data_IF_042613912111
#
_entry.id   IF_042613912111
#
_cell.length_a   1.000
_cell.length_b   1.000
_cell.length_c   1.000
_cell.angle_alpha   90.00
_cell.angle_beta   90.00
_cell.angle_gamma   90.00
#
_symmetry.space_group_name_H-M   'P 1'
#
loop_
_entity.id
_entity.type
_entity.pdbx_description
1 polymer ?
#
# COMPACT_ATOMS: atom_id res chain seq x y z
N UNK A 1 26.73 -62.24 40.29
CA UNK A 1 25.29 -61.73 39.05
C UNK A 1 25.37 -60.20 39.22
N UNK A 2 25.69 -59.53 40.20
CA UNK A 2 25.49 -57.63 40.30
C UNK A 2 26.23 -57.11 39.11
N UNK A 3 27.70 -58.10 39.04
CA UNK A 3 28.85 -56.87 37.86
C UNK A 3 28.01 -57.08 36.45
N UNK A 4 27.51 -58.80 35.68
CA UNK A 4 27.14 -58.15 34.94
C UNK A 4 25.39 -57.31 34.78
N UNK A 5 25.12 -57.13 36.00
CA UNK A 5 23.79 -56.09 35.48
C UNK A 5 24.35 -54.60 35.20
N UNK A 6 25.59 -54.73 36.05
CA UNK A 6 26.29 -52.96 35.80
C UNK A 6 26.80 -52.65 34.84
N UNK A 7 27.58 -53.99 33.96
CA UNK A 7 28.49 -53.84 32.66
C UNK A 7 26.81 -53.65 31.51
N UNK A 8 25.43 -54.14 31.63
CA UNK A 8 24.57 -54.50 30.92
C UNK A 8 23.83 -53.03 30.75
N UNK A 9 23.98 -52.32 32.38
CA UNK A 9 23.33 -51.13 32.49
C UNK A 9 23.75 -49.89 31.61
N UNK A 10 25.36 -50.13 31.46
CA UNK A 10 26.26 -49.20 31.12
C UNK A 10 26.62 -48.85 29.65
N UNK A 11 26.59 -50.48 29.03
CA UNK A 11 26.54 -50.13 27.40
C UNK A 11 24.86 -50.05 26.93
N UNK A 12 23.75 -49.82 27.67
CA UNK A 12 22.67 -48.88 27.51
C UNK A 12 22.57 -47.70 27.66
N UNK A 13 23.65 -47.18 28.72
CA UNK A 13 23.36 -45.56 28.30
C UNK A 13 24.26 -44.98 27.23
N UNK A 14 25.38 -45.68 27.21
CA UNK A 14 26.48 -45.73 25.56
C UNK A 14 25.37 -45.54 24.35
N UNK A 15 24.95 -46.22 24.55
CA UNK A 15 23.77 -46.55 23.43
C UNK A 15 22.82 -45.60 22.84
N UNK A 16 22.13 -45.44 24.37
CA UNK A 16 21.31 -44.07 24.31
C UNK A 16 21.83 -43.24 23.96
N UNK A 17 23.07 -42.73 24.68
CA UNK A 17 23.88 -41.51 24.05
C UNK A 17 24.38 -41.31 23.09
N UNK A 18 24.76 -42.25 22.36
CA UNK A 18 25.39 -42.47 20.98
C UNK A 18 24.14 -42.16 19.65
N UNK A 19 23.01 -42.53 20.45
CA UNK A 19 21.27 -42.36 19.40
C UNK A 19 21.32 -40.91 19.45
N UNK A 20 21.22 -40.46 20.94
CA UNK A 20 20.72 -39.12 20.91
C UNK A 20 21.93 -37.82 20.23
N UNK A 21 23.29 -38.42 20.15
CA UNK A 21 24.20 -37.79 19.52
C UNK A 21 23.91 -37.71 17.79
N UNK A 22 23.74 -39.20 17.47
CA UNK A 22 23.37 -39.13 16.01
C UNK A 22 22.09 -38.52 15.52
N UNK A 23 21.13 -38.46 16.66
CA UNK A 23 19.66 -37.86 15.71
C UNK A 23 19.77 -35.95 16.05
N UNK A 24 20.98 -35.85 17.18
CA UNK A 24 21.21 -33.99 16.97
C UNK A 24 21.92 -33.95 16.15
N UNK A 25 22.62 -34.15 16.01
CA UNK A 25 23.96 -34.51 14.47
C UNK A 25 23.22 -34.53 12.92
N UNK A 26 22.07 -35.18 12.96
CA UNK A 26 21.17 -34.94 11.83
C UNK A 26 20.05 -34.40 11.84
N UNK A 27 19.84 -34.04 12.71
CA UNK A 27 19.16 -32.45 13.11
C UNK A 27 19.94 -31.21 12.30
N UNK A 28 21.10 -31.04 13.23
CA UNK A 28 22.19 -30.03 12.91
C UNK A 28 22.31 -30.14 11.25
N UNK A 29 22.48 -31.23 10.89
CA UNK A 29 22.93 -31.44 9.30
C UNK A 29 21.40 -30.67 8.22
N UNK A 30 19.66 -31.42 8.63
CA UNK A 30 18.81 -30.75 8.22
C UNK A 30 18.62 -29.42 8.20
N UNK A 31 19.57 -28.59 9.38
CA UNK A 31 18.56 -27.45 9.61
C UNK A 31 19.91 -26.62 8.89
N UNK A 32 20.95 -26.59 8.74
CA UNK A 32 22.31 -26.46 8.22
C UNK A 32 22.07 -26.91 6.32
N UNK A 33 21.43 -27.86 5.91
CA UNK A 33 20.90 -28.22 4.72
C UNK A 33 19.62 -26.94 4.30
N UNK A 34 18.55 -26.60 5.44
CA UNK A 34 17.45 -26.18 5.12
C UNK A 34 17.86 -24.53 5.01
N UNK A 35 19.03 -24.07 6.02
CA UNK A 35 19.61 -22.51 5.76
C UNK A 35 20.54 -22.82 4.37
N UNK A 36 21.17 -23.65 3.94
CA UNK A 36 21.81 -23.62 2.58
C UNK A 36 20.40 -23.52 1.64
N UNK A 37 19.63 -24.39 1.49
CA UNK A 37 18.49 -24.13 0.60
C UNK A 37 18.15 -22.91 0.33
N UNK A 38 17.53 -22.42 1.68
CA UNK A 38 17.07 -21.11 2.20
C UNK A 38 18.00 -19.53 1.35
N UNK A 39 18.98 -20.28 1.70
CA UNK A 39 20.32 -18.83 1.13
C UNK A 39 20.69 -19.02 -0.09
N UNK A 40 20.57 -20.47 -1.19
CA UNK A 40 20.32 -20.75 -2.14
C UNK A 40 19.47 -20.24 -2.94
N UNK A 41 18.22 -20.69 -2.55
CA UNK A 41 16.77 -19.80 -3.06
C UNK A 41 16.43 -18.47 -2.97
N UNK A 42 17.27 -17.90 -1.50
CA UNK A 42 17.20 -16.41 -1.46
C UNK A 42 18.64 -15.37 -2.46
N UNK A 43 19.53 -16.17 -3.05
CA UNK A 43 20.55 -16.09 -3.91
C UNK A 43 20.34 -15.80 -5.21
N UNK A 44 19.12 -17.19 -5.79
CA UNK A 44 18.78 -17.04 -7.01
C UNK A 44 17.60 -16.18 -7.18
N UNK A 45 16.74 -16.16 -6.27
CA UNK A 45 15.84 -14.82 -6.25
C UNK A 45 15.90 -13.87 -6.06
N UNK A 46 17.33 -13.32 -5.16
CA UNK A 46 17.95 -12.29 -5.27
C UNK A 46 18.66 -11.93 -7.11
N UNK A 47 19.05 -12.90 -7.34
CA UNK A 47 19.40 -13.55 -8.92
C UNK A 47 18.53 -13.11 -9.91
N UNK A 48 17.38 -13.66 -9.74
CA UNK A 48 16.03 -13.28 -10.87
C UNK A 48 15.25 -11.84 -10.68
N UNK A 49 15.29 -12.13 -9.18
CA UNK A 49 14.90 -10.01 -8.94
C UNK A 49 15.70 -9.44 -9.22
N UNK A 50 17.10 -9.00 -8.83
CA UNK A 50 18.16 -8.09 -10.11
C UNK A 50 17.47 -8.35 -11.34
N UNK A 51 17.05 -9.26 -12.03
CA UNK A 51 17.12 -9.12 -13.43
C UNK A 51 15.94 -8.87 -13.70
N UNK A 52 14.93 -9.05 -13.32
CA UNK A 52 13.63 -8.64 -13.25
C UNK A 52 13.24 -7.53 -12.83
N UNK A 53 14.07 -6.50 -11.90
CA UNK A 53 14.34 -5.18 -11.67
C UNK A 53 14.84 -4.58 -12.84
N UNK A 54 15.92 -4.94 -12.93
CA UNK A 54 17.04 -4.34 -14.57
C UNK A 54 15.96 -4.42 -15.16
N UNK A 55 15.25 -5.56 -15.93
CA UNK A 55 14.30 -5.35 -17.31
C UNK A 55 13.31 -4.26 -16.50
N UNK A 56 12.57 -4.89 -15.42
CA UNK A 56 11.48 -3.59 -14.91
C UNK A 56 11.65 -2.20 -15.15
N UNK A 57 13.23 -1.73 -14.68
CA UNK A 57 13.45 -0.90 -14.34
C UNK A 57 14.03 -0.22 -15.74
N UNK A 58 13.84 -0.87 -16.98
CA UNK A 58 14.28 -0.16 -18.46
C UNK A 58 12.79 -0.38 -19.01
N UNK A 59 12.23 -1.02 -18.55
CA UNK A 59 10.48 -0.91 -19.31
C UNK A 59 10.31 0.10 -18.29
N UNK A 60 10.09 0.33 -17.02
CA UNK A 60 9.63 1.39 -16.41
C UNK A 60 10.28 3.13 -16.66
N UNK A 61 11.64 2.79 -17.05
CA UNK A 61 12.13 4.53 -17.97
C UNK A 61 11.84 4.40 -19.34
N UNK A 62 11.45 3.84 -19.72
CA UNK A 62 10.76 3.63 -21.33
C UNK A 62 9.41 4.01 -21.35
N UNK A 63 8.32 3.55 -20.34
CA UNK A 63 7.54 4.17 -20.14
C UNK A 63 7.38 5.74 -18.98
N UNK A 64 7.98 5.59 -18.71
CA UNK A 64 8.09 7.53 -17.71
C UNK A 64 8.61 7.85 -18.99
N UNK A 65 9.69 8.31 -19.82
CA UNK A 65 9.73 8.49 -21.01
C UNK A 65 8.72 8.72 -21.97
N UNK A 66 7.86 7.53 -22.09
CA UNK A 66 6.88 7.85 -23.57
C UNK A 66 5.32 8.98 -22.54
N UNK A 67 5.50 8.53 -20.91
CA UNK A 67 4.25 9.33 -20.63
C UNK A 67 5.31 10.76 -20.29
N UNK A 68 6.12 11.07 -19.62
CA UNK A 68 6.62 12.18 -19.79
C UNK A 68 6.53 13.45 -21.00
N UNK A 69 6.61 12.31 -22.27
CA UNK A 69 6.48 13.15 -23.73
C UNK A 69 4.91 13.11 -24.20
N UNK A 70 4.41 12.21 -23.26
CA UNK A 70 2.84 12.45 -23.73
C UNK A 70 2.49 13.66 -22.74
N UNK A 71 2.48 13.88 -21.61
CA UNK A 71 2.12 15.30 -20.65
C UNK A 71 2.88 16.32 -21.61
N UNK A 72 3.92 16.46 -21.85
CA UNK A 72 4.96 17.59 -22.53
C UNK A 72 4.03 17.68 -24.17
N UNK A 73 2.98 17.04 -24.79
CA UNK A 73 2.22 17.07 -25.61
C UNK A 73 1.12 17.57 -25.37
N UNK A 74 0.54 17.42 -24.49
CA UNK A 74 -0.88 18.04 -23.98
C UNK A 74 -1.05 19.17 -23.37
N UNK A 75 0.85 19.33 -22.47
CA UNK A 75 0.90 20.92 -22.25
C UNK A 75 1.03 21.96 -23.42
N UNK A 76 0.80 21.71 -24.42
CA UNK A 76 1.63 22.57 -25.76
C UNK A 76 0.20 22.68 -26.41
N UNK A 77 -1.17 22.08 -25.72
CA UNK A 77 -2.42 22.10 -27.06
C UNK A 77 -3.21 23.52 -26.29
N UNK A 78 -2.63 24.15 -25.64
CA UNK A 78 -3.44 25.29 -24.56
C UNK A 78 -3.32 26.83 -25.16
N UNK A 79 -2.52 26.94 -25.62
CA UNK A 79 -2.21 28.36 -26.00
C UNK A 79 -2.19 28.76 -27.35
N UNK A 80 -3.50 28.87 -27.80
CA UNK A 80 -3.98 29.69 -29.39
C UNK A 80 -6.09 29.77 -29.23
N UNK A 81 -5.92 30.91 -29.63
CA UNK A 81 -7.90 31.40 -29.57
C UNK A 81 -8.51 31.36 -28.04
N UNK A 82 -8.96 32.94 -27.66
CA UNK A 82 -9.34 34.12 -28.58
C UNK A 82 -9.78 34.71 -27.22
N UNK A 83 -8.95 36.56 -28.19
CA UNK A 83 -9.90 37.55 -27.09
C UNK A 83 -10.94 38.05 -27.53
N UNK A 84 -11.70 38.61 -26.61
CA UNK A 84 -12.47 39.75 -26.80
C UNK A 84 -13.76 38.91 -27.33
N UNK A 85 -14.93 39.76 -26.27
CA UNK A 85 -16.07 40.64 -26.51
C UNK A 85 -16.31 40.71 -24.78
N UNK A 86 -16.88 42.33 -24.55
CA UNK A 86 -17.65 42.74 -23.68
C UNK A 86 -19.17 42.63 -23.60
N UNK A 87 -20.17 42.08 -22.72
CA UNK A 87 -21.45 42.76 -22.59
C UNK A 87 -21.52 42.33 -21.17
N UNK A 88 -22.80 43.15 -20.60
CA UNK A 88 -23.44 42.84 -19.02
C UNK A 88 -24.19 42.87 -18.45
N UNK A 89 -24.45 42.32 -17.23
CA UNK A 89 -25.67 41.87 -16.99
C UNK A 89 -26.76 40.36 -17.64
N UNK A 90 -27.41 39.98 -16.66
CA UNK A 90 -28.12 39.92 -15.26
C UNK A 90 -27.94 38.66 -14.52
N UNK A 91 -28.43 38.59 -12.81
CA UNK A 91 -28.38 37.48 -12.21
C UNK A 91 -29.66 36.42 -11.94
N UNK A 92 -29.35 35.35 -12.01
CA UNK A 92 -30.67 34.38 -10.92
C UNK A 92 -29.66 32.69 -11.11
N UNK A 93 -30.04 32.94 -10.01
CA UNK A 93 -29.84 32.24 -8.59
C UNK A 93 -29.73 30.52 -9.07
N UNK A 94 -28.23 29.91 -8.69
CA UNK A 94 -28.23 28.17 -9.05
C UNK A 94 -28.62 27.85 -7.44
N UNK A 95 -29.95 26.70 -7.13
CA UNK A 95 -29.84 25.66 -5.92
C UNK A 95 -28.40 25.43 -4.96
N UNK A 96 -28.17 25.29 -4.23
CA UNK A 96 -26.90 25.51 -3.55
C UNK A 96 -27.15 23.86 -3.59
N UNK A 97 -25.66 23.35 -3.49
CA UNK A 97 -24.99 21.59 -3.26
C UNK A 97 -25.25 21.65 -1.88
N UNK A 98 -26.00 20.84 -1.21
CA UNK A 98 -26.24 19.95 0.07
C UNK A 98 -24.48 19.97 0.76
N UNK A 99 -24.43 20.71 2.14
CA UNK A 99 -23.13 20.83 2.62
C UNK A 99 -23.20 19.28 3.24
N UNK A 100 -22.42 18.36 3.08
CA UNK A 100 -21.88 17.50 3.62
C UNK A 100 -21.02 18.20 4.59
N UNK A 101 -21.44 17.52 5.83
CA UNK A 101 -20.63 18.22 7.36
C UNK A 101 -19.63 17.88 7.54
N UNK A 102 -18.84 19.63 8.01
CA UNK A 102 -17.34 19.22 8.17
C UNK A 102 -17.26 18.81 9.78
N UNK A 103 -17.42 17.22 10.14
CA UNK A 103 -17.07 16.75 11.33
C UNK A 103 -16.25 16.75 11.78
N UNK A 104 -14.78 17.08 10.83
CA UNK A 104 -13.66 17.31 11.22
C UNK A 104 -12.60 17.98 12.33
N UNK A 105 -13.62 18.41 13.32
CA UNK A 105 -13.83 19.77 14.22
C UNK A 105 -13.19 19.34 15.60
N UNK A 106 -11.48 19.06 15.20
CA UNK A 106 -10.53 19.18 16.66
C UNK A 106 -10.57 17.90 17.41
N UNK A 107 -11.75 17.15 17.58
CA UNK A 107 -11.28 15.92 18.52
C UNK A 107 -10.43 14.47 17.90
N UNK A 108 -10.89 14.48 16.62
CA UNK A 108 -10.42 13.10 15.86
C UNK A 108 -9.19 13.22 15.38
N UNK A 109 -8.39 14.83 15.03
CA UNK A 109 -7.11 14.92 14.63
C UNK A 109 -6.22 14.66 15.63
N UNK A 110 -6.75 14.73 16.88
CA UNK A 110 -6.00 14.72 18.15
C UNK A 110 -5.75 13.32 18.47
N UNK A 111 -6.33 12.20 17.83
CA UNK A 111 -6.14 10.70 18.13
C UNK A 111 -5.41 10.55 16.73
N UNK A 112 -5.03 11.02 15.79
CA UNK A 112 -3.99 10.54 14.79
C UNK A 112 -2.69 10.88 15.19
N UNK A 113 -2.58 12.34 16.26
CA UNK A 113 -1.60 12.64 16.75
C UNK A 113 -1.17 11.81 17.77
N UNK A 114 -2.24 11.19 18.63
CA UNK A 114 -1.92 10.21 20.09
C UNK A 114 -1.06 9.10 19.19
N UNK A 115 -1.50 8.53 17.85
CA UNK A 115 -1.43 7.26 17.17
C UNK A 115 0.07 7.22 16.50
N UNK A 116 0.78 8.75 16.71
CA UNK A 116 2.14 9.46 15.92
C UNK A 116 2.19 9.34 14.55
N UNK A 117 0.70 9.69 14.19
CA UNK A 117 0.77 9.79 12.34
C UNK A 117 1.27 11.52 12.57
N UNK A 118 2.45 11.65 11.65
CA UNK A 118 2.61 12.72 11.79
C UNK A 118 2.53 13.21 10.20
N UNK A 119 2.22 12.53 9.20
CA UNK A 119 1.78 13.15 7.91
C UNK A 119 1.03 13.01 7.33
N UNK A 120 0.68 13.37 6.57
CA UNK A 120 -0.95 13.88 5.68
C UNK A 120 -1.62 14.81 6.94
N UNK A 121 -1.35 15.38 7.28
CA UNK A 121 -2.32 15.81 8.31
C UNK A 121 -2.78 16.70 7.63
N UNK A 122 -4.45 17.41 7.79
CA UNK A 122 -5.10 18.57 7.39
C UNK A 122 -5.31 18.12 6.33
N UNK A 123 -5.65 19.24 5.66
CA UNK A 123 -6.48 18.79 3.89
C UNK A 123 -5.14 18.85 3.03
N UNK A 124 -5.14 17.40 2.32
CA UNK A 124 -4.32 17.45 1.10
C UNK A 124 -4.55 17.71 0.10
N UNK A 125 -4.29 18.61 -1.14
CA UNK A 125 -4.94 18.90 -2.21
C UNK A 125 -3.94 18.79 -3.07
N UNK A 126 -4.10 19.36 -4.61
CA UNK A 126 -3.59 18.66 -5.51
C UNK A 126 -2.93 16.84 -5.88
N UNK A 127 -4.00 16.21 -5.04
CA UNK A 127 -4.12 14.67 -4.81
C UNK A 127 -4.35 14.58 -6.88
N UNK A 128 -3.17 13.37 -6.84
CA UNK A 128 -3.62 12.50 -8.12
C UNK A 128 -3.94 11.30 -7.60
N UNK A 129 -5.02 10.44 -8.39
CA UNK A 129 -5.65 9.24 -7.47
C UNK A 129 -4.96 8.56 -8.69
N UNK A 130 -4.19 7.63 -8.64
CA UNK A 130 -4.13 6.40 -9.39
C UNK A 130 -5.19 5.02 -9.01
N UNK A 131 -4.71 4.00 -9.72
CA UNK A 131 -5.51 3.03 -9.17
C UNK A 131 -4.37 1.65 -9.44
N UNK A 132 -5.03 0.77 -8.81
CA UNK A 132 -4.50 -0.78 -9.12
C UNK A 132 -5.08 -1.81 -8.77
N UNK A 133 -5.41 -2.99 -9.15
CA UNK A 133 -6.11 -4.45 -8.90
C UNK A 133 -5.12 -5.17 -7.44
N UNK A 134 -6.17 -5.53 -6.26
CA UNK A 134 -5.36 -5.66 -5.30
C UNK A 134 -4.73 -7.23 -5.39
N UNK A 135 -5.23 -8.34 -6.64
CA UNK A 135 -4.45 -9.57 -6.97
C UNK A 135 -3.46 -9.51 -8.81
N UNK A 136 -3.01 -8.22 -9.14
CA UNK A 136 -2.37 -8.06 -9.58
C UNK A 136 -0.54 -7.93 -10.40
N UNK A 137 -0.26 -9.12 -11.04
CA UNK A 137 1.50 -8.78 -10.88
C UNK A 137 1.70 -7.80 -11.51
N UNK A 138 1.06 -7.38 -12.33
CA UNK A 138 1.58 -5.59 -13.03
C UNK A 138 1.24 -4.92 -12.04
N UNK A 139 0.47 -4.74 -10.99
CA UNK A 139 0.50 -4.01 -10.15
C UNK A 139 1.42 -3.96 -8.81
N UNK A 140 2.00 -5.58 -8.88
CA UNK A 140 3.00 -5.55 -7.93
C UNK A 140 2.27 -6.13 -6.52
N UNK A 141 1.11 -6.53 -6.75
CA UNK A 141 -0.01 -7.11 -5.68
C UNK A 141 -0.46 -8.64 -5.68
N UNK A 142 -0.44 -9.20 -4.72
CA UNK A 142 -0.74 -10.83 -4.51
C UNK A 142 -2.46 -11.56 -3.96
N UNK A 143 -2.92 -10.18 -3.46
CA UNK A 143 -4.01 -10.41 -2.64
C UNK A 143 -4.24 -10.43 -1.45
N UNK A 144 -3.02 -10.02 -1.13
CA UNK A 144 -2.52 -9.95 0.74
C UNK A 144 -1.75 -8.35 0.83
N UNK A 145 -2.48 -7.41 1.32
CA UNK A 145 -2.30 -6.10 1.55
C UNK A 145 -0.70 -5.96 2.35
N UNK A 146 -0.27 -4.58 2.43
CA UNK A 146 1.05 -4.40 3.59
C UNK A 146 0.34 -4.12 4.70
N UNK A 147 -1.02 -3.76 4.96
CA UNK A 147 -1.66 -3.85 6.51
C UNK A 147 -1.91 -5.56 6.64
N UNK A 148 -1.07 -6.25 6.04
CA UNK A 148 -1.38 -8.39 6.62
C UNK A 148 -2.76 -8.68 6.55
N UNK A 149 -3.88 -7.98 5.83
CA UNK A 149 -4.98 -8.66 5.64
C UNK A 149 -5.52 -9.17 3.94
N UNK A 150 -6.13 -10.39 3.61
CA UNK A 150 -6.24 -10.36 2.65
C UNK A 150 -7.75 -9.35 2.04
N UNK A 151 -6.89 -9.32 0.47
CA UNK A 151 -8.33 -8.32 0.74
C UNK A 151 -8.68 -8.73 -1.06
N UNK A 152 -9.57 -7.98 -1.93
CA UNK A 152 -10.12 -7.70 -3.02
C UNK A 152 -10.41 -6.46 -3.67
N UNK A 153 -10.64 -6.44 -4.89
CA UNK A 153 -11.33 -4.83 -5.51
C UNK A 153 -12.48 -4.51 -4.84
N UNK A 154 -13.43 -5.13 -4.55
CA UNK A 154 -14.04 -4.47 -3.43
C UNK A 154 -13.91 -3.85 -2.32
N UNK A 155 -12.69 -3.94 -1.58
CA UNK A 155 -12.46 -2.95 -0.48
C UNK A 155 -12.46 -1.74 -1.32
N UNK A 156 -13.13 -0.51 -0.16
CA UNK A 156 -12.88 0.39 -0.44
C UNK A 156 -11.74 1.22 0.34
N UNK A 157 -10.72 1.15 -0.46
CA UNK A 157 -9.25 0.91 -0.15
C UNK A 157 -8.45 2.22 -0.88
N UNK A 158 -7.40 2.62 -0.40
CA UNK A 158 -6.77 3.33 -0.72
C UNK A 158 -5.50 2.95 -0.22
N UNK A 159 -4.06 3.59 -1.24
CA UNK A 159 -2.11 3.21 -0.47
C UNK A 159 -2.27 4.50 -0.64
N UNK A 160 -1.70 5.32 0.57
CA UNK A 160 -0.61 6.42 0.16
C UNK A 160 0.82 6.57 0.18
N UNK A 161 1.31 7.49 0.31
CA UNK A 161 2.92 6.93 -0.01
C UNK A 161 3.54 6.05 1.07
N UNK A 162 4.67 4.92 1.14
CA UNK A 162 4.59 4.09 2.07
C UNK A 162 6.03 4.83 2.56
N UNK A 163 6.90 5.63 1.67
CA UNK A 163 8.46 5.74 2.69
C UNK A 163 7.62 7.30 3.39
N UNK A 164 6.40 8.40 3.26
CA UNK A 164 5.96 9.13 3.93
C UNK A 164 5.55 8.27 5.44
N UNK A 165 4.70 7.07 5.06
CA UNK A 165 4.24 6.40 6.63
C UNK A 165 5.27 5.70 7.72
N UNK A 166 6.37 5.00 6.40
CA UNK A 166 7.63 5.07 7.36
C UNK A 166 8.20 5.91 7.86
N UNK A 167 8.58 7.00 7.14
CA UNK A 167 9.60 8.16 7.69
C UNK A 167 8.55 8.58 9.05
N UNK A 168 7.51 8.85 9.67
CA UNK A 168 6.59 9.13 10.75
C UNK A 168 7.29 7.96 11.90
N UNK A 169 7.61 7.15 11.98
CA UNK A 169 8.35 6.05 12.73
C UNK A 169 9.78 5.33 12.61
N UNK A 170 10.35 5.95 11.78
CA UNK A 170 11.33 6.09 11.79
C UNK A 170 12.15 4.50 11.02
N UNK A 171 11.28 4.36 9.73
CA UNK A 171 11.86 2.79 9.08
C UNK A 171 10.65 2.26 9.91
N UNK A 172 9.96 1.79 11.08
CA UNK A 172 9.76 1.06 11.53
C UNK A 172 8.42 0.49 10.95
N UNK A 173 8.40 -0.28 10.21
CA UNK A 173 7.10 -0.77 9.32
C UNK A 173 5.95 -1.46 10.41
N UNK A 174 6.16 -1.54 11.60
CA UNK A 174 5.09 -2.53 12.55
C UNK A 174 4.30 -1.49 13.06
N UNK A 175 5.11 -0.45 13.35
CA UNK A 175 4.86 1.23 14.08
C UNK A 175 3.67 1.68 12.67
N UNK A 176 4.46 1.81 12.13
CA UNK A 176 4.01 2.83 10.98
C UNK A 176 2.33 2.14 10.30
N UNK A 177 2.41 0.46 10.53
CA UNK A 177 1.53 -0.18 9.92
C UNK A 177 -0.19 -0.19 10.92
N UNK A 178 0.12 -0.27 12.32
CA UNK A 178 -0.25 -0.37 13.76
C UNK A 178 -0.98 1.31 13.12
N UNK A 179 -0.18 2.42 12.95
CA UNK A 179 -0.42 3.80 13.40
C UNK A 179 -1.77 3.81 11.85
N UNK A 180 -1.18 3.44 10.74
CA UNK A 180 -1.57 4.03 9.45
C UNK A 180 -3.00 3.16 8.83
N UNK A 181 -3.21 1.66 8.76
CA UNK A 181 -3.62 0.63 8.62
C UNK A 181 -5.59 0.70 9.12
N UNK A 182 -6.31 1.07 8.07
CA UNK A 182 -7.40 1.20 8.40
C UNK A 182 -8.12 2.40 8.96
N UNK A 183 -6.81 3.54 9.18
CA UNK A 183 -7.59 5.11 9.11
C UNK A 183 -8.43 5.70 8.00
N UNK A 184 -9.55 6.03 8.13
CA UNK A 184 -10.41 6.72 7.49
C UNK A 184 -10.30 7.87 6.83
N UNK A 185 -10.59 8.00 5.38
CA UNK A 185 -10.41 9.36 4.38
C UNK A 185 -11.48 9.61 3.63
N UNK A 186 -11.87 11.00 3.40
CA UNK A 186 -12.94 11.42 2.67
C UNK A 186 -11.38 11.81 1.20
N UNK A 187 -12.26 11.43 0.38
CA UNK A 187 -11.89 11.85 -0.38
C UNK A 187 -12.56 12.47 -1.91
N UNK A 188 -12.23 13.47 -2.50
CA UNK A 188 -13.26 14.43 -2.83
C UNK A 188 -12.45 14.48 -4.45
N UNK A 189 -13.05 14.48 -5.61
CA UNK A 189 -12.70 14.79 -6.79
C UNK A 189 -13.33 16.22 -7.34
N UNK A 190 -12.38 17.11 -8.32
CA UNK A 190 -12.48 18.08 -9.07
C UNK A 190 -14.55 18.38 -9.27
N UNK A 191 -14.89 17.29 -9.68
CA UNK A 191 -16.13 17.36 -10.48
C UNK A 191 -17.09 17.13 -9.47
N UNK A 192 -16.83 16.45 -7.99
CA UNK A 192 -17.39 16.63 -7.00
C UNK A 192 -17.63 15.53 -6.38
N UNK A 193 -17.29 14.77 -6.85
CA UNK A 193 -17.44 13.12 -6.56
C UNK A 193 -16.74 13.08 -5.25
N UNK A 194 -17.32 12.14 -4.23
CA UNK A 194 -16.76 11.75 -3.05
C UNK A 194 -16.90 10.42 -2.08
N UNK A 195 -15.56 9.94 -2.27
CA UNK A 195 -16.07 8.67 -1.52
C UNK A 195 -15.01 8.86 -0.26
N UNK A 196 -15.82 7.63 1.18
CA UNK A 196 -15.17 7.35 2.00
C UNK A 196 -14.13 5.85 1.63
N UNK A 197 -12.85 6.33 2.19
CA UNK A 197 -11.59 5.07 1.87
C UNK A 197 -10.92 5.07 3.07
N UNK A 198 -10.23 3.73 3.10
CA UNK A 198 -9.54 3.03 4.57
C UNK A 198 -8.28 3.10 3.63
N UNK A 199 -6.93 3.70 4.85
CA UNK A 199 -5.55 3.15 4.42
C UNK A 199 -5.90 1.30 4.31
N UNK A 200 -5.62 0.78 2.96
CA UNK A 200 -5.34 -0.54 3.17
C UNK A 200 -4.10 -1.24 2.79
N UNK A 201 -3.35 -0.44 2.08
CA UNK A 201 -2.30 -0.68 1.84
C UNK A 201 -1.24 0.42 1.28
N UNK A 202 -0.33 0.48 0.70
CA UNK A 202 1.10 1.25 0.98
C UNK A 202 1.79 1.23 -0.90
N UNK A 203 1.71 2.86 -0.90
CA UNK A 203 2.60 2.90 -2.80
C UNK A 203 3.30 3.43 -2.46
N UNK A 204 4.11 2.29 -3.49
CA UNK A 204 6.01 2.69 -3.99
C UNK A 204 6.06 4.04 -4.68
N UNK A 205 6.90 4.60 -3.92
CA UNK A 205 6.97 6.37 -3.98
C UNK A 205 7.83 6.46 -5.55
N UNK A 206 8.03 5.57 -6.11
CA UNK A 206 8.51 5.58 -7.44
C UNK A 206 7.67 5.99 -8.43
N UNK A 207 6.30 5.91 -7.69
CA UNK A 207 5.04 5.87 -8.97
C UNK A 207 4.66 7.62 -8.14
N UNK A 208 4.55 7.98 -6.72
CA UNK A 208 3.93 9.10 -6.14
C UNK A 208 4.74 10.34 -6.90
N UNK A 209 3.28 11.34 -7.54
CA UNK A 209 3.73 12.11 -8.15
C UNK A 209 3.76 13.42 -7.28
N UNK A 210 2.83 13.67 -6.46
CA UNK A 210 2.79 14.53 -5.70
C UNK A 210 2.61 14.02 -4.13
N UNK A 211 3.10 14.66 -2.92
CA UNK A 211 3.00 14.40 -1.78
C UNK A 211 1.65 13.56 -1.49
N UNK A 212 0.51 14.50 -1.80
CA UNK A 212 -0.71 13.90 -1.30
C UNK A 212 -1.24 12.85 -2.63
N UNK A 213 -0.68 12.35 -3.14
CA UNK A 213 -0.84 11.41 -4.66
C UNK A 213 -1.55 9.98 -3.64
N UNK A 214 -2.78 9.36 -3.96
CA UNK A 214 -3.11 8.39 -3.74
C UNK A 214 -3.09 7.20 -4.66
N UNK A 215 -3.14 5.69 -4.37
CA UNK A 215 -3.14 4.48 -5.37
C UNK A 215 -4.41 3.87 -4.72
N UNK A 216 -5.32 4.04 -5.44
CA UNK A 216 -6.80 3.56 -5.00
C UNK A 216 -7.63 2.21 -5.64
N UNK A 217 -8.32 1.51 -4.81
CA UNK A 217 -8.39 0.19 -5.20
C UNK A 217 -9.03 0.02 -6.25
N UNK A 218 -9.09 -0.28 -7.14
CA UNK A 218 -9.81 -0.59 -8.42
C UNK A 218 -11.07 -0.03 -8.76
N UNK A 219 -11.98 -0.78 -7.85
CA UNK A 219 -13.67 -0.64 -7.79
C UNK A 219 -13.70 0.67 -6.66
N UNK A 220 -12.85 0.95 -6.03
CA UNK A 220 -13.08 2.32 -5.17
C UNK A 220 -13.08 3.75 -6.30
N UNK A 221 -11.52 3.51 -7.30
CA UNK A 221 -11.50 4.31 -8.05
C UNK A 221 -12.42 4.13 -9.22
N UNK A 222 -13.23 3.14 -9.50
CA UNK A 222 -14.16 3.21 -10.51
C UNK A 222 -15.31 4.39 -10.10
N UNK A 223 -15.98 4.63 -8.79
CA UNK A 223 -16.84 5.32 -8.33
C UNK A 223 -16.48 6.85 -8.52
N UNK A 224 -14.84 6.91 -8.27
CA UNK A 224 -14.39 8.40 -7.91
C UNK A 224 -14.16 8.66 -9.32
N UNK A 225 -13.89 7.70 -10.74
CA UNK A 225 -13.70 8.54 -11.71
C UNK A 225 -15.17 8.33 -12.69
N UNK A 226 -15.93 7.98 -12.12
CA UNK A 226 -16.90 7.47 -12.72
C UNK A 226 -17.27 6.27 -13.96
N UNK A 227 -16.05 5.30 -14.31
CA UNK A 227 -16.05 4.18 -14.81
C UNK A 227 -15.22 3.43 -14.80
N UNK A 228 -15.20 2.01 -14.89
CA UNK A 228 -14.35 1.35 -15.04
C UNK A 228 -13.43 1.40 -15.97
N UNK A 229 -11.76 1.65 -16.39
CA UNK A 229 -10.35 1.70 -16.70
C UNK A 229 -9.93 0.83 -17.18
N UNK A 230 -9.03 0.52 -17.89
CA UNK A 230 -7.84 -0.47 -18.16
C UNK A 230 -6.24 0.22 -18.74
N UNK A 231 -6.68 1.75 -18.71
CA UNK A 231 -5.85 2.34 -18.92
C UNK A 231 -4.92 2.99 -17.86
N UNK A 232 -3.45 2.84 -17.29
CA UNK A 232 -2.91 3.35 -16.28
C UNK A 232 -2.76 4.54 -16.36
N UNK A 233 -3.19 5.29 -17.56
CA UNK A 233 -2.92 7.06 -17.65
C UNK A 233 -4.31 7.25 -17.58
N UNK A 234 -5.09 6.86 -17.25
CA UNK A 234 -6.60 7.28 -16.54
C UNK A 234 -6.53 7.26 -15.11
N UNK A 235 -6.42 8.99 -14.81
CA UNK A 235 -6.06 9.28 -13.35
C UNK A 235 -7.24 10.22 -13.20
N UNK A 236 -7.20 10.57 -12.16
CA UNK A 236 -8.16 11.96 -11.42
C UNK A 236 -7.37 12.65 -10.86
N UNK A 237 -7.06 13.94 -11.57
CA UNK A 237 -6.44 15.08 -11.11
C UNK A 237 -6.68 16.34 -10.47
N UNK A 238 -6.04 16.46 -9.95
CA UNK A 238 -6.59 18.10 -8.44
C UNK A 238 -7.65 17.64 -7.34
N UNK A 239 -7.80 16.00 -6.81
CA UNK A 239 -8.21 15.62 -6.16
C UNK A 239 -7.79 16.18 -4.29
N UNK A 240 -9.11 16.10 -3.90
CA UNK A 240 -8.44 16.70 -2.19
C UNK A 240 -8.91 15.41 -1.44
N UNK A 241 -8.24 15.27 -0.58
CA UNK A 241 -8.84 14.58 0.53
C UNK A 241 -8.12 14.62 1.92
N UNK A 242 -8.72 14.44 3.26
CA UNK A 242 -8.30 14.14 4.55
C UNK A 242 -8.87 13.28 5.33
N UNK A 243 -7.96 13.05 6.19
CA UNK A 243 -8.29 11.81 7.30
C UNK A 243 -9.38 12.59 8.43
N UNK A 244 -10.53 11.87 8.22
CA UNK A 244 -12.05 12.16 9.14
C UNK A 244 -11.30 12.26 10.74
N UNK A 245 -9.83 10.86 11.05
CA UNK A 245 -9.58 10.39 12.33
C UNK A 245 -10.26 9.16 12.92
N UNK A 246 -11.41 8.95 12.27
CA UNK A 246 -11.96 7.48 12.85
C UNK A 246 -11.29 6.38 12.23
N UNK A 247 -11.55 5.70 12.49
CA UNK A 247 -10.39 3.79 12.06
C UNK A 247 -11.24 2.78 11.42
N UNK A 248 -11.50 2.20 10.98
CA UNK A 248 -12.00 1.13 10.86
C UNK A 248 -11.15 0.03 11.38
N UNK A 249 -11.77 -1.48 12.29
CA UNK A 249 -11.24 -2.33 12.55
C UNK A 249 -11.05 -3.68 11.50
N UNK A 250 -11.99 -3.45 10.78
CA UNK A 250 -12.12 -4.16 9.79
C UNK A 250 -10.74 -4.67 8.78
N UNK A 251 -10.13 -3.03 8.41
CA UNK A 251 -9.09 -3.15 7.45
C UNK A 251 -7.75 -2.69 8.83
N UNK A 252 -7.70 -2.71 10.02
CA UNK A 252 -6.45 -2.36 10.97
C UNK A 252 -5.51 -3.54 10.43
N UNK A 253 -4.55 -3.26 11.00
CA UNK A 253 -3.20 -4.13 10.76
C UNK A 253 -3.45 -5.18 11.47
N UNK A 254 -2.90 -6.44 10.91
CA UNK A 254 -3.60 -8.03 10.47
C UNK A 254 -4.65 -8.41 10.92
N UNK A 255 -6.14 -7.44 10.61
CA UNK A 255 -6.86 -8.02 10.92
C UNK A 255 -7.32 -9.25 10.62
N UNK A 256 -8.38 -10.02 11.22
CA UNK A 256 -9.07 -11.02 11.01
C UNK A 256 -10.30 -11.32 10.85
N UNK A 257 -10.51 -9.90 10.34
CA UNK A 257 -12.16 -9.56 10.29
C UNK A 257 -12.67 -9.76 8.86
N UNK A 258 -13.88 -10.73 8.74
CA UNK A 258 -13.77 -11.08 7.33
C UNK A 258 -14.19 -10.31 5.95
N UNK A 259 -13.81 -10.08 5.20
CA UNK A 259 -14.03 -8.52 4.23
C UNK A 259 -15.50 -8.63 3.19
N UNK A 260 -16.22 -10.15 3.08
CA UNK A 260 -17.37 -10.01 2.90
C UNK A 260 -18.79 -9.68 3.43
#
# INVERSE_FOLDING_TARGET
>A
TADAAAAAASSKAAADAAWAASSSSSKAAADAAWAASSSSSAAAAAAASSKSAAAAAAAAASSKAAADAAWAASSSSSAAAAAAASSKAAAAASPAPTKVADTSSGSNLSLLAQSGVKGFLGTNTNAILSWYHTNAASDSTNGHSWCQFPYDDSVPGVAPSLKTMLNNFGGDYQAAATAYCGLEMVVTTPDGKSATLYIADAFDDTWVRTPSSLDVIYGSFAQLFGSQTNNKNDVVQGATWKFTGNRNSKYAFKSTTSLS
#
